data_IF_067813763608
#
_entry.id   IF_067813763608
#
_cell.length_a   1.000
_cell.length_b   1.000
_cell.length_c   1.000
_cell.angle_alpha   90.00
_cell.angle_beta   90.00
_cell.angle_gamma   90.00
#
_symmetry.space_group_name_H-M   'P 1'
#
loop_
_entity.id
_entity.type
_entity.pdbx_description
1 polymer ?
#
# COMPACT_ATOMS: atom_id res chain seq x y z
N UNK A 1 11.08 -17.23 -63.50
CA UNK A 1 11.49 -18.14 -62.21
C UNK A 1 11.97 -16.75 -61.61
N UNK A 2 11.04 -17.00 -60.04
CA UNK A 2 11.49 -15.67 -58.97
C UNK A 2 13.11 -16.29 -58.50
N UNK A 3 14.15 -15.79 -58.80
CA UNK A 3 15.18 -16.32 -57.70
C UNK A 3 15.13 -15.60 -57.04
N UNK A 4 15.72 -16.12 -55.64
CA UNK A 4 15.70 -15.64 -54.60
C UNK A 4 16.89 -14.39 -54.22
N UNK A 5 16.22 -13.16 -53.75
CA UNK A 5 17.21 -11.96 -53.85
C UNK A 5 18.72 -12.71 -53.57
N UNK A 6 19.85 -11.85 -53.63
CA UNK A 6 21.37 -12.18 -53.07
C UNK A 6 21.14 -12.38 -51.85
N UNK A 7 22.12 -12.51 -50.81
CA UNK A 7 22.56 -12.44 -49.33
C UNK A 7 22.61 -10.72 -49.25
N UNK A 8 23.46 -10.37 -50.15
CA UNK A 8 23.68 -8.82 -49.62
C UNK A 8 22.94 -7.92 -50.77
N UNK A 9 22.05 -8.04 -51.35
CA UNK A 9 20.98 -7.31 -51.59
C UNK A 9 19.63 -7.39 -50.34
N UNK A 10 19.80 -8.95 -50.20
CA UNK A 10 18.64 -8.46 -48.72
C UNK A 10 18.98 -7.68 -47.54
N UNK A 11 20.37 -8.02 -47.35
CA UNK A 11 21.12 -6.90 -46.45
C UNK A 11 20.79 -5.56 -46.73
N UNK A 12 21.09 -5.57 -48.08
CA UNK A 12 21.02 -3.80 -48.00
C UNK A 12 19.47 -2.91 -48.11
N UNK A 13 18.30 -3.93 -48.53
CA UNK A 13 16.96 -3.93 -48.35
C UNK A 13 17.03 -3.22 -46.80
N UNK A 14 17.23 -4.59 -45.87
CA UNK A 14 16.63 -5.16 -44.77
C UNK A 14 17.71 -3.81 -43.97
N UNK A 15 19.18 -3.00 -44.19
CA UNK A 15 19.41 -1.97 -43.93
C UNK A 15 18.48 -0.76 -43.95
N UNK A 16 18.59 -0.56 -44.96
CA UNK A 16 17.30 0.73 -45.89
C UNK A 16 16.35 0.37 -45.22
N UNK A 17 15.38 -0.27 -44.90
CA UNK A 17 14.52 -0.65 -43.92
C UNK A 17 14.15 0.04 -42.79
N UNK A 18 15.21 -0.11 -42.12
CA UNK A 18 15.80 -0.02 -40.82
C UNK A 18 16.29 1.45 -40.46
N UNK A 19 17.14 2.15 -41.23
CA UNK A 19 16.85 3.36 -41.09
C UNK A 19 15.37 4.27 -41.82
N UNK A 20 14.94 3.78 -42.26
CA UNK A 20 13.53 4.54 -42.41
C UNK A 20 12.81 4.40 -41.71
N UNK A 21 12.50 2.95 -40.54
CA UNK A 21 11.53 3.23 -39.30
C UNK A 21 11.89 3.71 -38.43
N UNK A 22 13.26 3.75 -38.48
CA UNK A 22 13.93 4.72 -36.61
C UNK A 22 13.54 6.12 -37.83
N UNK A 23 14.08 6.74 -38.63
CA UNK A 23 13.84 7.81 -38.64
C UNK A 23 12.10 8.56 -38.48
N UNK A 24 11.34 7.31 -38.76
CA UNK A 24 9.65 7.67 -38.95
C UNK A 24 9.07 7.27 -37.26
N UNK A 25 9.68 6.72 -36.57
CA UNK A 25 9.62 6.60 -34.88
C UNK A 25 11.05 6.02 -34.26
N UNK A 26 11.40 7.23 -33.73
CA UNK A 26 12.82 6.64 -33.08
C UNK A 26 12.44 5.56 -32.00
N UNK A 27 11.57 5.47 -31.27
CA UNK A 27 10.72 4.92 -30.21
C UNK A 27 10.34 3.17 -30.14
N UNK A 28 10.13 3.16 -31.75
CA UNK A 28 10.03 1.98 -32.34
C UNK A 28 11.21 1.07 -32.31
N UNK A 29 12.50 1.40 -32.27
CA UNK A 29 13.39 0.31 -31.93
C UNK A 29 13.77 0.06 -30.68
N UNK A 30 12.98 -1.14 -30.11
CA UNK A 30 12.95 -1.80 -29.15
C UNK A 30 13.99 -2.54 -29.54
N UNK A 31 15.16 -2.18 -28.17
CA UNK A 31 16.25 -2.34 -27.48
C UNK A 31 15.96 -3.51 -26.96
N UNK A 32 16.43 -4.59 -27.52
CA UNK A 32 16.25 -5.72 -26.48
C UNK A 32 17.92 -5.92 -25.59
N UNK A 33 17.42 -4.81 -24.97
CA UNK A 33 17.87 -4.89 -23.66
C UNK A 33 17.38 -5.32 -22.52
N UNK A 34 18.26 -6.28 -21.91
CA UNK A 34 17.69 -6.98 -20.68
C UNK A 34 17.19 -5.88 -19.86
N UNK A 35 16.03 -6.12 -19.54
CA UNK A 35 15.05 -5.15 -18.22
C UNK A 35 16.00 -5.15 -17.21
N UNK A 36 15.95 -4.13 -16.33
CA UNK A 36 16.20 -4.16 -15.35
C UNK A 36 15.96 -5.25 -14.10
N UNK A 37 16.70 -6.23 -13.52
CA UNK A 37 16.61 -7.28 -12.89
C UNK A 37 15.02 -6.64 -11.97
N UNK A 38 14.16 -7.42 -11.76
CA UNK A 38 13.34 -6.80 -9.86
C UNK A 38 13.67 -6.34 -8.64
N UNK A 39 13.59 -5.74 -8.52
CA UNK A 39 14.12 -4.76 -7.38
C UNK A 39 13.81 -6.56 -6.27
N UNK A 40 14.45 -6.77 -5.31
CA UNK A 40 14.72 -8.00 -4.25
C UNK A 40 13.28 -7.66 -3.39
N UNK A 41 11.95 -8.45 -3.51
CA UNK A 41 11.43 -8.18 -2.47
C UNK A 41 11.74 -8.30 -0.97
N UNK A 42 11.65 -7.54 -0.19
CA UNK A 42 11.90 -7.22 1.26
C UNK A 42 11.71 -8.24 2.19
N UNK A 43 12.68 -8.70 2.85
CA UNK A 43 12.26 -10.09 3.47
C UNK A 43 11.21 -9.81 4.67
N UNK A 44 9.94 -10.46 4.69
CA UNK A 44 8.71 -10.29 5.46
C UNK A 44 8.97 -11.56 6.35
N UNK A 45 9.12 -11.72 7.96
CA UNK A 45 9.13 -12.51 8.79
C UNK A 45 7.51 -13.38 8.71
N UNK A 46 7.80 -14.22 8.40
CA UNK A 46 6.48 -15.59 8.54
C UNK A 46 5.82 -15.13 9.78
N UNK A 47 4.29 -14.87 10.34
CA UNK A 47 3.74 -14.64 11.53
C UNK A 47 4.11 -15.73 12.16
N UNK A 48 4.21 -15.59 13.84
CA UNK A 48 4.27 -16.63 14.61
C UNK A 48 3.07 -17.41 15.15
N UNK A 49 3.26 -18.76 15.55
CA UNK A 49 1.83 -19.13 15.90
C UNK A 49 1.20 -18.15 16.82
N UNK A 50 1.99 -17.30 18.21
CA UNK A 50 1.28 -16.82 18.80
C UNK A 50 0.55 -15.42 18.25
N UNK A 51 1.11 -14.47 17.28
CA UNK A 51 0.93 -14.10 16.67
C UNK A 51 -0.64 -14.24 15.55
N UNK A 52 -0.64 -15.18 15.02
CA UNK A 52 -1.80 -15.89 14.82
C UNK A 52 -3.26 -16.21 15.47
N UNK A 53 -2.89 -16.64 16.81
CA UNK A 53 -3.62 -16.75 17.09
C UNK A 53 -3.71 -15.62 18.00
N UNK A 54 -3.76 -14.38 18.50
CA UNK A 54 -4.00 -13.97 18.96
C UNK A 54 -4.47 -12.55 18.00
N UNK A 55 -4.20 -12.47 16.66
CA UNK A 55 -5.17 -11.72 15.46
C UNK A 55 -6.52 -12.29 15.16
N UNK A 56 -6.50 -13.92 15.50
CA UNK A 56 -7.64 -14.29 15.43
C UNK A 56 -9.18 -14.11 16.89
N UNK A 57 -7.97 -13.96 17.96
CA UNK A 57 -8.38 -13.14 19.06
C UNK A 57 -9.68 -12.17 19.10
N UNK A 58 -8.28 -11.35 18.39
CA UNK A 58 -8.96 -9.82 18.07
C UNK A 58 -10.30 -10.00 17.24
N UNK A 59 -10.39 -10.78 16.44
CA UNK A 59 -11.77 -10.92 15.43
C UNK A 59 -13.16 -10.89 15.91
N UNK A 60 -12.76 -12.26 16.50
CA UNK A 60 -13.79 -13.08 17.18
C UNK A 60 -14.08 -11.57 18.28
N UNK A 61 -13.04 -10.90 19.38
CA UNK A 61 -13.96 -9.66 20.16
C UNK A 61 -14.53 -8.77 19.17
N UNK A 62 -13.79 -8.12 18.34
CA UNK A 62 -14.63 -7.49 17.08
C UNK A 62 -15.94 -8.05 16.84
N UNK A 63 -16.02 -9.25 16.24
CA UNK A 63 -17.55 -9.95 16.20
C UNK A 63 -18.69 -9.66 17.50
N UNK A 64 -17.86 -10.55 18.20
CA UNK A 64 -18.52 -10.29 19.53
C UNK A 64 -19.17 -9.33 19.84
N UNK A 65 -18.03 -8.19 19.74
CA UNK A 65 -18.87 -6.15 19.65
C UNK A 65 -19.65 -5.97 18.68
N UNK A 66 -19.89 -6.59 17.44
CA UNK A 66 -20.67 -5.96 16.55
C UNK A 66 -22.10 -7.22 17.11
N UNK A 67 -21.83 -8.17 17.32
CA UNK A 67 -23.28 -8.85 17.29
C UNK A 67 -24.09 -8.23 18.83
N UNK A 68 -22.88 -8.19 19.61
CA UNK A 68 -23.81 -6.91 21.38
C UNK A 68 -24.02 -5.57 20.57
N UNK A 69 -23.66 -4.96 19.85
CA UNK A 69 -24.07 -3.37 19.41
C UNK A 69 -25.45 -3.71 19.24
N UNK A 70 -26.58 -3.71 19.96
CA UNK A 70 -27.90 -3.56 19.71
C UNK A 70 -27.67 -2.24 18.53
N UNK A 71 -28.30 -2.26 17.17
CA UNK A 71 -28.75 -1.26 16.48
C UNK A 71 -29.31 -0.16 17.67
N UNK A 72 -28.70 1.18 17.57
CA UNK A 72 -29.32 2.28 18.48
C UNK A 72 -29.59 2.29 17.29
N UNK A 73 -31.58 2.67 17.05
CA UNK A 73 -32.20 2.86 16.21
C UNK A 73 -31.54 4.53 15.94
N UNK A 74 -32.01 4.29 15.10
CA UNK A 74 -31.88 6.20 14.28
C UNK A 74 -32.20 7.07 15.17
N UNK A 75 -31.41 8.20 16.08
CA UNK A 75 -31.94 8.90 16.19
C UNK A 75 -30.47 9.78 16.07
N UNK A 76 -30.03 10.58 15.81
CA UNK A 76 -28.30 11.16 15.80
C UNK A 76 -28.83 12.12 16.92
N UNK A 77 -28.23 11.74 18.56
CA UNK A 77 -27.81 12.98 19.28
C UNK A 77 -26.50 13.44 18.91
N UNK A 78 -27.03 15.17 18.45
CA UNK A 78 -25.85 15.69 18.38
C UNK A 78 -23.93 15.57 19.06
N UNK A 79 -23.08 15.30 18.51
CA UNK A 79 -22.39 15.51 19.16
C UNK A 79 -21.45 15.92 20.15
N UNK A 80 -22.30 17.48 20.23
CA UNK A 80 -22.03 18.34 21.48
C UNK A 80 -22.53 18.39 22.76
N UNK A 81 -23.24 17.14 22.81
CA UNK A 81 -24.02 16.93 24.04
C UNK A 81 -23.44 15.88 24.56
N UNK A 82 -22.68 14.67 24.33
CA UNK A 82 -22.06 13.90 25.34
C UNK A 82 -20.79 14.31 25.39
N UNK A 83 -21.72 14.64 27.06
CA UNK A 83 -20.80 14.87 28.12
C UNK A 83 -20.12 13.59 28.86
N UNK A 84 -18.99 13.05 28.14
CA UNK A 84 -18.47 12.19 28.99
C UNK A 84 -17.60 12.95 29.78
N UNK A 85 -18.57 13.00 31.57
CA UNK A 85 -18.78 13.38 32.50
C UNK A 85 -17.31 12.63 33.20
N UNK A 86 -16.02 12.59 32.97
CA UNK A 86 -14.94 12.55 33.95
C UNK A 86 -14.23 13.07 33.78
N UNK A 87 -14.93 14.17 35.40
CA UNK A 87 -13.95 15.23 36.17
C UNK A 87 -12.97 15.04 36.72
N UNK A 88 -11.88 15.84 37.05
CA UNK A 88 -11.36 15.67 37.98
C UNK A 88 -11.37 15.85 39.40
N UNK A 89 -12.79 16.01 39.80
CA UNK A 89 -13.12 16.10 41.11
C UNK A 89 -13.38 14.55 41.98
N UNK A 90 -13.79 13.80 40.68
CA UNK A 90 -14.40 12.00 40.87
C UNK A 90 -13.29 11.63 40.98
N UNK A 91 -11.85 12.15 41.24
CA UNK A 91 -10.59 11.62 41.83
C UNK A 91 -9.98 12.61 43.27
N UNK A 92 -10.66 12.65 44.53
CA UNK A 92 -10.09 13.99 45.61
C UNK A 92 -8.53 13.94 46.07
N UNK A 93 -7.96 12.89 45.62
CA UNK A 93 -6.53 12.92 45.48
C UNK A 93 -5.89 12.77 44.49
N UNK A 94 -6.20 13.09 43.30
CA UNK A 94 -5.59 13.92 42.52
C UNK A 94 -4.93 15.06 42.08
N UNK A 95 -4.48 15.88 43.44
CA UNK A 95 -4.21 17.03 43.39
C UNK A 95 -3.01 17.26 42.50
N UNK A 96 -3.09 18.61 41.69
CA UNK A 96 -2.25 19.17 40.56
C UNK A 96 -0.61 18.88 40.93
N UNK A 97 0.69 18.73 40.01
CA UNK A 97 1.55 18.74 40.29
C UNK A 97 1.85 19.94 40.88
N UNK A 98 2.23 20.13 42.06
CA UNK A 98 2.98 21.13 42.73
C UNK A 98 3.94 21.99 41.99
N UNK A 99 3.89 23.34 41.63
CA UNK A 99 4.88 23.69 40.82
C UNK A 99 6.20 23.87 41.42
N UNK A 100 6.80 23.10 41.25
CA UNK A 100 8.20 23.25 41.71
C UNK A 100 8.83 25.03 41.78
N UNK A 101 8.67 25.69 41.88
CA UNK A 101 9.57 26.69 42.01
C UNK A 101 11.24 26.45 42.45
N UNK A 102 12.11 26.51 41.17
CA UNK A 102 13.18 26.04 41.07
C UNK A 102 14.03 27.69 41.69
N UNK A 103 14.88 27.45 42.80
CA UNK A 103 15.63 28.52 42.99
C UNK A 103 16.56 28.64 42.22
#
# INVERSE_FOLDING_TARGET
>A
MNTPPSKDALREFLASKFAETVEQNPDAVVLYAAGRAPDPKRYVKRPTVQEVAFKRELEKMRNDQAQKAVPESATSPDPATRTNHLSLDDYPGLGQPAERKEF
#
